data_IF_280526469713
#
_entry.id   IF_280526469713
#
_cell.length_a   1.000
_cell.length_b   1.000
_cell.length_c   1.000
_cell.angle_alpha   90.00
_cell.angle_beta   90.00
_cell.angle_gamma   90.00
#
_symmetry.space_group_name_H-M   'P 1'
#
loop_
_entity.id
_entity.type
_entity.pdbx_description
1 polymer ?
#
# COMPACT_ATOMS: atom_id res chain seq x y z
N UNK A 1 6.21 38.69 15.02
CA UNK A 1 6.46 37.59 14.43
C UNK A 1 5.36 36.54 15.30
N UNK A 2 4.38 35.74 14.91
CA UNK A 2 3.50 35.04 15.60
C UNK A 2 4.45 33.58 15.19
N UNK A 3 4.55 32.98 16.21
CA UNK A 3 4.93 31.70 16.45
C UNK A 3 4.04 31.29 15.84
N UNK A 4 4.60 30.53 13.78
CA UNK A 4 3.85 29.87 13.37
C UNK A 4 4.31 28.55 14.25
N UNK A 5 2.91 27.83 14.96
CA UNK A 5 3.43 26.82 15.91
C UNK A 5 3.25 25.38 14.84
N UNK A 6 4.33 25.17 14.50
CA UNK A 6 4.82 23.82 13.92
C UNK A 6 3.89 22.99 14.41
N UNK A 7 3.18 22.42 13.03
CA UNK A 7 1.72 21.04 13.73
C UNK A 7 2.95 20.05 13.08
N UNK A 8 3.24 18.74 14.03
CA UNK A 8 3.64 17.98 13.98
C UNK A 8 3.16 17.10 12.94
N UNK A 9 3.83 16.25 12.14
CA UNK A 9 3.88 15.73 11.05
C UNK A 9 2.89 14.44 11.41
N UNK A 10 1.65 13.94 11.58
CA UNK A 10 1.56 12.51 11.68
C UNK A 10 1.04 11.61 10.05
N UNK A 11 1.41 10.61 10.93
CA UNK A 11 1.14 9.30 9.78
C UNK A 11 0.07 9.68 8.84
N UNK A 12 -0.01 9.53 7.54
CA UNK A 12 -1.23 9.59 6.58
C UNK A 12 -0.87 8.45 5.32
N UNK A 13 -0.80 7.55 5.24
CA UNK A 13 -0.65 6.08 4.50
C UNK A 13 -1.56 6.58 2.89
N UNK A 14 -2.37 7.04 2.83
CA UNK A 14 -3.03 7.49 1.92
C UNK A 14 -2.83 8.59 1.20
N UNK A 15 -2.10 9.75 1.90
CA UNK A 15 -1.49 10.67 1.30
C UNK A 15 -0.04 10.45 0.97
N UNK A 16 0.74 9.55 1.47
CA UNK A 16 2.24 9.39 1.35
C UNK A 16 1.78 8.67 -0.23
N UNK A 17 0.88 7.29 -0.37
CA UNK A 17 1.01 6.30 -1.33
C UNK A 17 0.35 7.40 -2.44
N UNK A 18 -0.58 8.49 -2.37
CA UNK A 18 -0.49 8.99 -3.88
C UNK A 18 0.45 10.16 -4.11
N UNK A 19 1.30 10.24 -2.95
CA UNK A 19 2.57 11.23 -3.48
C UNK A 19 3.73 10.46 -4.17
N UNK A 20 3.81 9.52 -4.00
CA UNK A 20 4.60 7.85 -4.33
C UNK A 20 4.36 7.80 -5.58
N UNK A 21 2.73 7.65 -6.16
CA UNK A 21 2.36 7.17 -7.38
C UNK A 21 3.16 7.80 -8.06
N UNK A 22 2.70 9.50 -8.20
CA UNK A 22 3.15 10.44 -8.09
C UNK A 22 4.32 10.64 -8.76
N UNK A 23 5.45 10.54 -7.97
CA UNK A 23 6.91 10.75 -7.74
C UNK A 23 6.89 9.19 -8.91
N UNK A 24 6.52 8.53 -8.73
CA UNK A 24 7.14 7.23 -9.36
C UNK A 24 6.33 7.22 -11.16
N UNK A 25 5.30 7.66 -11.65
CA UNK A 25 5.17 8.13 -12.83
C UNK A 25 6.01 8.88 -13.66
N UNK A 26 6.17 10.09 -12.83
CA UNK A 26 7.23 11.13 -13.49
C UNK A 26 8.03 10.63 -13.66
N UNK A 27 9.30 9.74 -12.73
CA UNK A 27 10.31 9.02 -12.98
C UNK A 27 10.52 8.14 -14.33
N UNK A 28 9.41 7.65 -14.15
CA UNK A 28 8.86 6.20 -15.03
C UNK A 28 8.65 6.89 -17.04
N UNK A 29 8.41 8.04 -16.67
CA UNK A 29 8.33 8.59 -18.33
C UNK A 29 9.63 9.58 -18.49
N UNK A 30 10.78 9.80 -17.16
CA UNK A 30 12.10 10.45 -17.30
C UNK A 30 12.84 8.66 -17.84
N UNK A 31 12.70 7.70 -17.89
CA UNK A 31 13.37 7.04 -18.23
C UNK A 31 14.34 6.28 -16.93
N UNK A 32 13.31 6.58 -15.63
CA UNK A 32 14.34 5.96 -14.22
C UNK A 32 13.70 5.08 -13.28
N UNK A 33 13.45 4.01 -14.53
CA UNK A 33 12.87 2.90 -14.41
C UNK A 33 12.69 2.01 -12.71
N UNK A 34 14.51 1.69 -12.40
CA UNK A 34 14.37 1.91 -11.32
C UNK A 34 14.19 2.25 -9.94
N UNK A 35 13.81 3.59 -9.79
CA UNK A 35 13.41 4.43 -8.87
C UNK A 35 12.33 4.05 -8.92
N UNK A 36 11.91 4.51 -10.35
CA UNK A 36 9.96 4.29 -10.47
C UNK A 36 9.25 3.13 -9.66
N UNK A 37 10.12 1.98 -10.30
CA UNK A 37 9.73 0.47 -9.73
C UNK A 37 9.32 0.51 -8.13
N UNK A 38 10.54 0.91 -7.34
CA UNK A 38 10.67 1.11 -6.24
C UNK A 38 9.53 2.21 -5.79
N UNK A 39 9.09 3.27 -5.78
CA UNK A 39 8.20 4.03 -5.43
C UNK A 39 6.66 3.64 -6.02
N UNK A 40 6.74 2.74 -7.04
CA UNK A 40 5.30 2.03 -7.47
C UNK A 40 5.46 0.68 -6.25
N UNK A 41 5.88 0.58 -5.54
CA UNK A 41 5.71 -0.57 -4.76
C UNK A 41 5.41 0.08 -3.22
N UNK A 42 6.16 1.23 -3.24
CA UNK A 42 5.85 1.97 -2.15
C UNK A 42 4.38 2.70 -1.75
N UNK A 43 4.04 3.23 -3.00
CA UNK A 43 2.61 3.78 -3.23
C UNK A 43 1.77 2.68 -3.19
N UNK A 44 1.83 1.21 -3.69
CA UNK A 44 1.06 -0.11 -3.21
C UNK A 44 0.57 -0.23 -2.24
N UNK A 45 1.97 -0.33 -1.38
CA UNK A 45 1.96 -0.58 0.44
C UNK A 45 1.29 0.28 0.93
N UNK A 46 1.43 2.02 0.38
CA UNK A 46 0.90 2.59 1.25
C UNK A 46 -0.83 3.00 1.01
N UNK A 47 -0.77 2.66 -0.20
CA UNK A 47 -2.23 3.00 -1.11
C UNK A 47 -3.41 1.97 0.34
N UNK A 48 -2.84 0.70 0.15
CA UNK A 48 -3.37 -0.86 0.60
C UNK A 48 -3.40 -0.47 1.88
N UNK A 49 -2.52 -0.04 2.68
CA UNK A 49 -2.59 0.31 4.11
C UNK A 49 -3.68 1.15 4.49
N UNK A 50 -3.56 2.06 3.70
CA UNK A 50 -4.50 3.37 4.03
C UNK A 50 -5.94 2.91 3.70
N UNK A 51 -6.18 1.61 2.53
CA UNK A 51 -7.54 1.08 2.16
C UNK A 51 -8.11 -0.37 4.01
N UNK A 52 -6.88 -0.63 4.16
CA UNK A 52 -7.02 -1.85 5.62
C UNK A 52 -7.34 -1.06 6.46
N UNK A 53 -6.63 0.10 6.65
CA UNK A 53 -7.01 0.97 7.82
C UNK A 53 -8.32 1.74 7.72
N UNK A 54 -9.28 1.45 6.51
CA UNK A 54 -9.99 2.57 6.48
C UNK A 54 -11.34 1.27 6.68
N UNK A 55 -11.79 0.10 6.22
CA UNK A 55 -12.19 -1.01 5.98
C UNK A 55 -11.67 -2.22 7.08
N UNK A 56 -10.89 -2.26 6.89
CA UNK A 56 -10.34 -3.73 8.12
C UNK A 56 -10.52 -3.26 9.20
N UNK A 57 -10.70 -2.40 9.91
CA UNK A 57 -11.10 -2.13 11.39
C UNK A 57 -11.96 -3.11 12.28
N UNK A 58 -13.31 -3.39 11.64
CA UNK A 58 -13.94 -4.55 12.13
C UNK A 58 -13.13 -5.43 12.38
N UNK A 59 -12.37 -6.18 11.47
CA UNK A 59 -11.35 -7.13 11.62
C UNK A 59 -10.12 -7.09 12.49
N UNK A 60 -10.32 -5.93 13.21
CA UNK A 60 -8.58 -5.76 14.15
C UNK A 60 -7.68 -4.78 13.73
N UNK A 61 -8.05 -4.14 12.35
CA UNK A 61 -6.90 -3.37 11.45
C UNK A 61 -6.68 -1.96 12.35
N UNK A 62 -5.67 -1.90 13.01
CA UNK A 62 -5.34 -0.42 13.65
C UNK A 62 -4.30 0.23 13.71
N UNK A 63 -3.82 1.15 14.08
CA UNK A 63 -2.70 1.68 14.10
C UNK A 63 -2.07 1.34 15.83
N UNK A 64 -2.84 0.77 16.26
CA UNK A 64 -2.26 -0.07 17.52
C UNK A 64 -1.93 -1.41 17.54
N UNK A 65 -0.51 -1.41 18.33
CA UNK A 65 0.44 -2.69 18.44
C UNK A 65 0.11 -3.08 19.57
N UNK A 66 1.23 -4.08 19.35
CA UNK A 66 1.82 -5.19 20.78
C UNK A 66 1.62 -4.25 21.89
N UNK A 67 1.05 -4.93 22.90
CA UNK A 67 0.88 -4.34 23.95
C UNK A 67 -0.13 -2.98 24.52
N UNK A 68 -1.58 -2.75 23.25
CA UNK A 68 -2.10 -1.83 23.07
C UNK A 68 -1.67 -0.37 23.46
N UNK A 69 -0.81 -0.22 22.32
CA UNK A 69 0.03 1.05 22.53
C UNK A 69 0.01 1.58 20.64
N UNK A 70 0.00 3.16 20.65
CA UNK A 70 -0.19 3.23 18.95
C UNK A 70 1.50 3.45 18.92
N UNK A 71 1.23 3.02 17.32
CA UNK A 71 2.91 2.83 16.64
C UNK A 71 2.64 3.97 15.13
N UNK A 72 3.83 3.66 14.60
CA UNK A 72 4.25 4.35 13.44
C UNK A 72 3.22 3.83 12.41
N UNK A 73 3.14 2.23 12.61
CA UNK A 73 2.78 1.39 11.53
C UNK A 73 1.29 0.44 11.62
N UNK A 74 0.41 0.24 10.77
CA UNK A 74 -0.72 -0.67 10.79
C UNK A 74 -0.32 -2.05 11.72
N UNK A 75 -1.41 -2.21 12.01
CA UNK A 75 -1.25 -3.53 12.75
C UNK A 75 -2.70 -4.05 12.61
N UNK A 76 -2.64 -5.80 12.38
CA UNK A 76 -3.46 -6.93 12.14
C UNK A 76 -4.04 -7.46 13.08
N UNK A 77 -4.95 -8.06 13.63
CA UNK A 77 -5.38 -9.60 14.13
C UNK A 77 -5.62 -10.42 12.91
N UNK A 78 -4.03 -11.27 13.06
CA UNK A 78 -4.13 -12.88 11.93
C UNK A 78 -5.46 -13.19 12.35
N UNK A 79 -6.03 -13.67 11.24
CA UNK A 79 -7.46 -14.51 11.56
C UNK A 79 -7.25 -16.45 11.53
N UNK A 80 -5.90 -16.48 11.07
CA UNK A 80 -5.27 -17.47 11.26
C UNK A 80 -4.68 -18.26 12.34
N UNK A 81 -3.90 -17.01 13.04
CA UNK A 81 -3.08 -17.34 14.14
C UNK A 81 -3.40 -16.79 15.35
N UNK A 82 -4.40 -16.11 15.30
CA UNK A 82 -4.92 -15.30 16.21
C UNK A 82 -3.89 -13.78 17.12
N UNK A 83 -2.61 -13.96 15.86
CA UNK A 83 -1.81 -13.06 16.91
C UNK A 83 -1.83 -11.55 16.23
N UNK A 84 -1.52 -10.71 17.03
CA UNK A 84 -1.41 -9.22 16.40
C UNK A 84 -0.38 -9.03 15.51
N UNK A 85 -0.24 -8.79 14.44
CA UNK A 85 0.87 -8.65 13.49
C UNK A 85 1.07 -7.35 13.04
N UNK A 86 2.17 -7.07 12.70
CA UNK A 86 2.50 -5.13 12.02
C UNK A 86 1.88 -5.59 10.28
N UNK A 87 2.04 -4.07 9.90
CA UNK A 87 1.45 -4.33 8.70
C UNK A 87 2.50 -2.99 8.28
N UNK A 88 3.91 -3.49 8.04
CA UNK A 88 4.67 -2.77 8.00
C UNK A 88 5.66 -2.73 6.52
N UNK A 89 5.96 -3.91 6.10
CA UNK A 89 5.89 -3.63 4.54
C UNK A 89 5.28 -4.50 3.48
N UNK A 90 5.20 -4.59 2.38
CA UNK A 90 4.57 -5.48 1.51
C UNK A 90 4.20 -6.91 1.93
N UNK A 91 5.59 -7.56 2.31
CA UNK A 91 4.99 -9.00 2.51
C UNK A 91 4.14 -9.14 3.75
N UNK A 92 4.18 -8.21 4.55
CA UNK A 92 2.99 -8.36 5.85
C UNK A 92 1.68 -8.03 5.64
N UNK A 93 1.92 -6.68 4.59
CA UNK A 93 0.04 -6.04 3.97
C UNK A 93 -0.43 -7.01 3.15
N UNK A 94 0.48 -7.80 2.00
CA UNK A 94 -0.46 -8.68 1.45
C UNK A 94 -1.00 -9.80 1.47
N UNK A 95 -0.74 -10.69 2.72
CA UNK A 95 -1.78 -11.36 3.39
C UNK A 95 -3.00 -10.88 3.87
N UNK A 96 -3.58 -9.64 4.55
CA UNK A 96 -4.39 -8.58 4.94
C UNK A 96 -4.71 -7.86 3.90
N UNK A 97 -4.53 -8.23 2.70
CA UNK A 97 -5.63 -7.79 1.45
C UNK A 97 -6.95 -8.71 1.46
N UNK A 98 -7.22 -9.66 1.69
CA UNK A 98 -8.07 -10.75 2.04
C UNK A 98 -9.26 -9.77 2.52
N UNK A 99 -8.93 -9.35 3.52
CA UNK A 99 -10.10 -8.32 4.68
C UNK A 99 -10.91 -7.33 3.84
N UNK A 100 -9.86 -6.94 2.84
CA UNK A 100 -11.18 -6.13 1.91
C UNK A 100 -11.72 -6.67 0.66
N UNK A 101 -11.71 -7.97 0.65
CA UNK A 101 -13.09 -8.99 0.34
C UNK A 101 -14.20 -9.31 0.81
N UNK A 102 -13.59 -9.31 2.31
CA UNK A 102 -14.90 -9.48 3.29
C UNK A 102 -16.15 -8.93 3.05
N UNK A 103 -17.31 -9.45 2.99
CA UNK A 103 -19.00 -8.95 2.45
C UNK A 103 -18.75 -9.35 0.85
N UNK A 104 -19.86 -7.87 0.65
CA UNK A 104 -20.04 -8.12 -1.34
C UNK A 104 -19.24 -7.35 -2.03
N UNK A 105 -17.81 -7.71 -1.46
CA UNK A 105 -17.03 -7.52 -2.69
C UNK A 105 -17.00 -7.67 -4.39
N UNK A 106 -17.04 -6.29 -5.63
CA UNK A 106 -17.08 -6.68 -6.61
C UNK A 106 -16.10 -7.56 -7.24
N UNK A 107 -16.52 -8.31 -8.24
CA UNK A 107 -15.38 -9.03 -9.03
C UNK A 107 -13.74 -7.97 -9.62
N UNK A 108 -14.23 -6.73 -9.35
CA UNK A 108 -13.19 -5.87 -9.74
C UNK A 108 -12.61 -6.04 -8.87
N UNK A 109 -12.71 -5.75 -7.57
CA UNK A 109 -12.28 -5.31 -6.00
C UNK A 109 -11.05 -7.01 -6.21
N UNK A 110 -11.67 -7.75 -6.19
CA UNK A 110 -10.89 -9.08 -6.25
C UNK A 110 -9.82 -9.40 -7.46
N UNK A 111 -10.42 -9.49 -8.62
CA UNK A 111 -9.23 -8.70 -9.16
C UNK A 111 -8.15 -8.49 -9.21
N UNK A 112 -8.56 -6.97 -8.65
CA UNK A 112 -7.51 -6.34 -8.17
C UNK A 112 -6.36 -6.81 -7.16
N UNK A 113 -6.92 -7.35 -6.33
CA UNK A 113 -6.07 -7.95 -4.68
C UNK A 113 -5.44 -9.15 -5.08
N UNK A 114 -5.92 -9.87 -6.24
CA UNK A 114 -4.94 -10.66 -6.86
C UNK A 114 -3.74 -10.21 -8.03
N UNK A 115 -4.42 -9.32 -8.88
CA UNK A 115 -2.60 -8.84 -9.19
C UNK A 115 -2.06 -7.99 -8.69
N UNK A 116 -2.29 -7.23 -7.40
CA UNK A 116 -1.65 -6.45 -6.63
C UNK A 116 -0.40 -7.58 -6.34
N UNK A 117 -0.98 -8.91 -5.65
CA UNK A 117 -0.45 -9.84 -4.79
C UNK A 117 0.65 -10.38 -5.74
N UNK A 118 0.46 -10.75 -7.19
CA UNK A 118 1.01 -11.35 -7.92
C UNK A 118 1.93 -10.57 -8.11
N UNK A 119 1.75 -9.58 -8.56
CA UNK A 119 3.04 -8.00 -9.55
C UNK A 119 4.08 -7.88 -8.66
N UNK A 120 3.34 -7.64 -7.08
CA UNK A 120 4.52 -7.53 -5.83
C UNK A 120 5.03 -8.58 -5.48
N UNK A 121 4.65 -9.93 -5.29
CA UNK A 121 5.19 -10.88 -4.46
C UNK A 121 6.46 -11.22 -4.35
N UNK A 122 7.77 -10.74 -4.67
CA UNK A 122 9.10 -10.77 -4.76
C UNK A 122 9.45 -9.10 -4.71
N UNK A 123 8.78 -8.10 -5.19
CA UNK A 123 9.01 -6.59 -4.42
C UNK A 123 9.59 -6.87 -3.12
N UNK A 124 10.18 -6.22 -2.57
CA UNK A 124 10.47 -5.85 -1.34
C UNK A 124 11.25 -4.37 -1.16
N UNK A 125 11.75 -3.92 -0.10
CA UNK A 125 11.65 -2.21 -0.08
C UNK A 125 13.39 -2.30 -0.45
N UNK A 126 13.84 -3.58 0.67
CA UNK A 126 15.71 -3.34 0.04
C UNK A 126 15.69 -3.36 -1.08
N UNK A 127 15.00 -3.55 -1.94
CA UNK A 127 15.10 -4.05 -3.88
C UNK A 127 16.12 -2.46 -4.12
N UNK A 128 15.93 -1.44 -3.27
CA UNK A 128 16.70 -0.33 -3.70
C UNK A 128 18.00 0.26 -3.78
N UNK A 129 18.34 -1.27 -2.51
CA UNK A 129 20.21 -0.92 -2.88
C UNK A 129 20.75 -2.06 -3.83
N UNK A 130 20.03 -2.87 -4.54
CA UNK A 130 20.35 -3.77 -5.39
C UNK A 130 20.95 -3.01 -6.66
N UNK A 131 21.36 -3.58 -7.52
CA UNK A 131 22.07 -3.46 -9.25
C UNK A 131 21.03 -2.86 -9.39
N UNK A 132 19.96 -3.78 -9.03
CA UNK A 132 19.18 -3.46 -10.17
C UNK A 132 18.56 -4.81 -11.78
N UNK A 133 19.75 -5.63 -11.48
CA UNK A 133 19.27 -6.15 -12.58
C UNK A 133 17.71 -7.49 -12.37
N UNK A 134 17.43 -7.66 -12.06
CA UNK A 134 16.22 -8.07 -11.09
C UNK A 134 14.86 -7.50 -11.90
N UNK A 135 14.92 -6.44 -12.39
CA UNK A 135 14.04 -6.03 -13.04
C UNK A 135 14.02 -5.96 -14.48
N UNK A 136 13.45 -6.34 -15.15
CA UNK A 136 13.19 -6.36 -16.61
C UNK A 136 12.03 -5.25 -17.18
N UNK A 137 11.91 -5.67 -18.09
CA UNK A 137 10.93 -4.31 -18.90
C UNK A 137 9.21 -5.02 -19.04
N UNK A 138 8.87 -6.55 -18.53
CA UNK A 138 7.89 -6.77 -18.69
C UNK A 138 7.55 -6.86 -16.92
N UNK A 139 8.32 -7.00 -16.05
CA UNK A 139 8.12 -6.88 -14.70
C UNK A 139 7.82 -5.54 -14.21
N UNK A 140 8.64 -4.79 -14.79
CA UNK A 140 8.16 -2.84 -14.71
C UNK A 140 7.15 -2.99 -15.17
N UNK A 141 6.37 -3.37 -16.87
CA UNK A 141 5.22 -2.68 -16.80
C UNK A 141 4.34 -3.31 -16.05
N UNK A 142 4.36 -4.62 -15.93
CA UNK A 142 3.05 -4.98 -14.90
C UNK A 142 3.27 -4.63 -13.47
N UNK A 143 4.22 -4.28 -12.58
CA UNK A 143 3.80 -3.40 -11.24
C UNK A 143 3.42 -2.00 -11.47
N UNK A 144 4.08 -1.23 -12.26
CA UNK A 144 3.34 0.06 -13.44
C UNK A 144 1.74 -0.04 -13.33
N UNK A 145 1.27 -0.96 -13.96
CA UNK A 145 -0.11 -1.31 -14.47
C UNK A 145 -1.07 -1.54 -12.83
N UNK A 146 -0.21 -2.48 -12.31
CA UNK A 146 -0.26 -2.64 -10.65
C UNK A 146 -0.67 -1.69 -9.81
N UNK A 147 -0.01 -0.40 -10.04
CA UNK A 147 -0.05 0.63 -9.40
C UNK A 147 -0.73 1.12 -9.42
N UNK A 148 -0.91 1.50 -10.75
CA UNK A 148 -2.41 2.55 -11.65
C UNK A 148 -3.41 1.65 -11.04
N UNK A 149 -3.92 0.42 -10.44
CA UNK A 149 -4.98 -0.31 -10.31
C UNK A 149 -5.13 0.21 -9.08
N UNK A 150 -3.99 -0.25 -7.86
CA UNK A 150 -4.41 0.53 -6.19
C UNK A 150 -4.24 1.69 -6.60
N UNK A 151 -3.78 2.57 -7.34
CA UNK A 151 -4.49 4.40 -7.33
C UNK A 151 -6.04 4.36 -7.85
N UNK A 152 -6.17 3.96 -8.46
CA UNK A 152 -7.69 3.97 -9.02
C UNK A 152 -8.80 3.36 -8.20
N UNK A 153 -8.34 1.99 -7.28
CA UNK A 153 -8.85 1.71 -6.28
C UNK A 153 -9.12 3.16 -4.97
N UNK A 154 -8.10 3.33 -5.30
CA UNK A 154 -7.69 4.37 -3.77
C UNK A 154 -8.56 5.78 -4.32
N UNK A 155 -8.63 6.17 -5.21
CA UNK A 155 -9.42 7.19 -6.10
C UNK A 155 -10.64 7.08 -5.88
N UNK A 156 -10.96 5.98 -6.09
CA UNK A 156 -12.32 5.26 -6.32
C UNK A 156 -13.21 5.79 -4.86
N UNK A 157 -12.51 5.05 -4.01
CA UNK A 157 -12.95 5.15 -2.40
C UNK A 157 -12.66 6.59 -2.44
N UNK A 158 -12.18 7.76 -2.19
CA UNK A 158 -12.01 8.99 -2.19
C UNK A 158 -13.11 9.24 -2.70
N UNK A 159 -14.14 9.12 -3.78
CA UNK A 159 -15.14 9.86 -4.16
C UNK A 159 -16.44 9.05 -3.79
N UNK A 160 -16.20 7.74 -3.61
CA UNK A 160 -17.53 7.62 -3.37
C UNK A 160 -17.58 6.72 -1.71
N UNK A 161 -16.36 6.40 -1.17
CA UNK A 161 -16.55 6.28 0.16
C UNK A 161 -16.69 4.83 0.14
N UNK A 162 -16.62 3.94 -0.76
CA UNK A 162 -17.11 2.29 -0.68
C UNK A 162 -15.60 1.75 -2.02
N UNK A 163 -16.00 0.50 -1.37
CA UNK A 163 -15.04 -0.61 -2.45
C UNK A 163 -15.83 -0.60 -3.78
N UNK A 164 -15.25 -0.68 -4.50
CA UNK A 164 -15.97 -1.54 -5.91
C UNK A 164 -16.50 -2.78 -5.93
#
# INVERSE_FOLDING_TARGET
MPDDDAKEPTTDYACAGERHFEDASYLHGDGRLLTADHLFGLAVECLMKGLLLRFGTANGVSMIGKRNRPDKKPWWDDPDTGDRKPLGHWHEVRPALCLLLDGRSGPALAEAVTRLSADFEQWVVDDRYTDGTHLDTSLMARRQEAAVLAHELHTHVQFTGKLP
#
